data_IF_786415035195
#
_entry.id   IF_786415035195
#
_cell.length_a   1.000
_cell.length_b   1.000
_cell.length_c   1.000
_cell.angle_alpha   90.00
_cell.angle_beta   90.00
_cell.angle_gamma   90.00
#
_symmetry.space_group_name_H-M   'P 1'
#
loop_
_entity.id
_entity.type
_entity.pdbx_description
1 polymer ?
#
# COMPACT_ATOMS: atom_id res chain seq x y z
N UNK A 1 -82.34 -6.40 -8.36
CA UNK A 1 -81.97 -6.22 -7.02
C UNK A 1 -80.91 -7.42 -7.30
N UNK A 2 -79.77 -7.17 -6.86
CA UNK A 2 -78.22 -7.96 -6.89
C UNK A 2 -77.16 -8.22 -7.78
N UNK A 3 -75.94 -7.95 -8.33
CA UNK A 3 -75.29 -7.45 -6.96
C UNK A 3 -74.16 -6.73 -8.18
N UNK A 4 -73.17 -5.62 -7.76
CA UNK A 4 -71.62 -5.45 -7.99
C UNK A 4 -70.93 -6.61 -7.25
N UNK A 5 -70.08 -6.94 -8.40
CA UNK A 5 -68.62 -8.17 -8.01
C UNK A 5 -67.64 -7.31 -8.81
N UNK A 6 -66.78 -6.75 -8.68
CA UNK A 6 -65.28 -6.51 -8.62
C UNK A 6 -64.81 -8.13 -8.83
N UNK A 7 -63.95 -8.03 -9.89
CA UNK A 7 -63.15 -9.48 -9.75
C UNK A 7 -61.94 -8.99 -9.35
N UNK A 8 -62.23 -9.24 -7.64
CA UNK A 8 -60.93 -9.48 -7.09
C UNK A 8 -59.97 -10.66 -7.13
N UNK A 9 -58.98 -10.18 -7.47
CA UNK A 9 -57.50 -10.72 -7.89
C UNK A 9 -57.15 -12.12 -7.11
N UNK A 10 -58.25 -13.40 -7.17
CA UNK A 10 -57.40 -13.98 -6.10
C UNK A 10 -55.87 -14.77 -6.24
N UNK A 11 -55.28 -14.14 -5.22
CA UNK A 11 -54.36 -14.50 -4.66
C UNK A 11 -54.04 -15.89 -3.99
N UNK A 12 -54.27 -16.83 -4.64
CA UNK A 12 -54.02 -17.99 -3.74
C UNK A 12 -52.37 -17.59 -3.01
N UNK A 13 -52.61 -17.95 -1.21
CA UNK A 13 -51.68 -17.89 -0.35
C UNK A 13 -51.28 -18.89 -0.14
N UNK A 14 -50.08 -19.56 -0.77
CA UNK A 14 -49.13 -20.53 -0.47
C UNK A 14 -48.61 -19.99 0.84
N UNK A 15 -48.42 -20.94 2.03
CA UNK A 15 -47.98 -20.95 3.25
C UNK A 15 -46.42 -20.68 3.50
N UNK A 16 -46.31 -19.64 4.02
CA UNK A 16 -45.13 -19.59 5.22
C UNK A 16 -44.10 -18.93 4.87
N UNK A 17 -43.63 -18.25 6.40
CA UNK A 17 -42.23 -17.58 6.53
C UNK A 17 -42.67 -16.15 6.78
N UNK A 18 -42.87 -16.07 8.08
CA UNK A 18 -42.31 -13.92 8.87
C UNK A 18 -41.10 -13.09 7.91
N UNK A 19 -42.10 -12.18 6.99
CA UNK A 19 -40.97 -11.29 6.46
C UNK A 19 -41.32 -10.42 6.05
N UNK A 20 -40.91 -9.50 6.48
CA UNK A 20 -40.77 -8.14 6.55
C UNK A 20 -41.33 -7.14 5.36
N UNK A 21 -42.14 -6.65 5.10
CA UNK A 21 -42.10 -5.70 3.62
C UNK A 21 -42.54 -4.58 4.45
N UNK A 22 -41.76 -3.49 3.08
CA UNK A 22 -41.88 -2.04 3.36
C UNK A 22 -41.62 -1.64 1.69
N UNK A 23 -42.58 -0.54 1.43
CA UNK A 23 -42.67 0.18 0.39
C UNK A 23 -41.92 -0.93 -1.03
N UNK A 24 -42.93 -2.18 -1.16
CA UNK A 24 -42.79 -2.85 -2.36
C UNK A 24 -41.75 -3.95 -1.95
N UNK A 25 -40.72 -3.82 -1.24
CA UNK A 25 -39.50 -5.10 -0.96
C UNK A 25 -40.29 -5.41 0.21
N UNK A 26 -39.85 -7.09 -0.12
CA UNK A 26 -40.18 -7.71 1.48
C UNK A 26 -38.52 -8.61 1.24
N UNK A 27 -38.59 -8.82 2.62
CA UNK A 27 -36.91 -9.41 2.75
C UNK A 27 -37.05 -10.30 4.19
N UNK A 28 -36.48 -11.39 3.90
CA UNK A 28 -36.11 -12.65 4.85
C UNK A 28 -35.43 -12.05 6.16
N UNK A 29 -35.76 -12.72 7.17
CA UNK A 29 -35.12 -12.27 8.47
C UNK A 29 -33.65 -12.49 8.39
N UNK A 30 -32.58 -13.02 7.67
CA UNK A 30 -31.47 -13.01 6.99
C UNK A 30 -31.24 -11.84 6.38
N UNK A 31 -31.69 -11.09 6.13
CA UNK A 31 -31.74 -9.50 4.95
C UNK A 31 -31.93 -9.77 3.40
N UNK A 32 -31.87 -10.97 3.37
CA UNK A 32 -32.04 -10.88 1.63
C UNK A 32 -33.41 -10.57 0.70
N UNK A 33 -33.70 -10.08 -0.37
CA UNK A 33 -34.60 -9.03 -0.87
C UNK A 33 -35.11 -10.45 -1.67
N UNK A 34 -36.53 -11.12 -0.85
CA UNK A 34 -36.96 -12.17 -1.52
C UNK A 34 -38.34 -11.70 -2.81
N UNK A 35 -38.25 -10.29 -2.38
CA UNK A 35 -39.83 -10.11 -3.66
C UNK A 35 -39.68 -8.37 -3.29
N UNK A 36 -40.22 -8.27 -5.15
CA UNK A 36 -39.81 -6.52 -5.32
C UNK A 36 -40.97 -5.77 -6.36
N UNK A 37 -42.16 -5.75 -6.01
CA UNK A 37 -42.95 -4.90 -6.91
C UNK A 37 -42.96 -3.71 -6.85
N UNK A 38 -42.85 -3.49 -8.41
CA UNK A 38 -42.36 -1.95 -8.95
C UNK A 38 -44.29 -1.19 -8.86
N UNK A 39 -43.49 -0.35 -8.14
CA UNK A 39 -45.26 1.02 -7.82
C UNK A 39 -45.32 1.36 -9.68
N UNK A 40 -46.37 0.77 -10.08
CA UNK A 40 -46.97 1.85 -11.35
C UNK A 40 -46.67 0.69 -12.69
N UNK A 41 -46.07 -0.52 -12.56
CA UNK A 41 -46.21 -1.77 -13.51
C UNK A 41 -46.75 -2.76 -12.60
N UNK A 42 -47.32 -3.74 -13.28
CA UNK A 42 -48.02 -5.19 -12.76
C UNK A 42 -46.95 -6.06 -12.91
N UNK A 43 -45.86 -5.85 -13.01
CA UNK A 43 -44.09 -7.02 -12.59
C UNK A 43 -44.04 -7.05 -11.58
N UNK A 44 -44.13 -7.83 -10.93
CA UNK A 44 -43.43 -8.68 -9.84
C UNK A 44 -42.14 -9.40 -10.23
N UNK A 45 -40.98 -9.47 -8.99
CA UNK A 45 -39.98 -10.39 -9.64
C UNK A 45 -39.94 -10.86 -8.17
N UNK A 46 -40.29 -12.76 -7.65
CA UNK A 46 -39.95 -13.27 -7.05
C UNK A 46 -38.48 -14.10 -7.26
N UNK A 47 -38.14 -14.56 -5.70
CA UNK A 47 -36.79 -15.01 -6.16
C UNK A 47 -37.54 -16.36 -6.00
N UNK A 48 -37.44 -17.23 -6.96
CA UNK A 48 -37.57 -18.70 -6.94
C UNK A 48 -36.92 -19.66 -5.98
N UNK A 49 -35.71 -19.72 -5.67
CA UNK A 49 -34.76 -20.02 -4.62
C UNK A 49 -33.61 -19.60 -4.21
N UNK A 50 -33.22 -18.88 -2.71
CA UNK A 50 -32.54 -18.42 -2.32
C UNK A 50 -30.89 -19.20 -2.53
N UNK A 51 -29.96 -17.93 -3.41
CA UNK A 51 -29.07 -18.74 -3.53
C UNK A 51 -28.08 -19.77 -1.79
N UNK A 52 -28.05 -21.05 -1.86
CA UNK A 52 -26.72 -21.21 -0.35
C UNK A 52 -25.67 -20.76 -0.20
N UNK A 53 -25.75 -19.76 0.85
CA UNK A 53 -24.37 -19.03 1.22
C UNK A 53 -23.34 -20.00 1.24
N UNK A 54 -22.65 -19.68 0.28
CA UNK A 54 -21.45 -19.94 -0.10
C UNK A 54 -20.45 -19.45 0.97
N UNK A 55 -20.43 -21.12 1.64
CA UNK A 55 -18.81 -21.24 3.08
C UNK A 55 -18.33 -21.01 2.38
N UNK A 56 -17.29 -19.82 2.74
CA UNK A 56 -16.00 -20.05 2.04
C UNK A 56 -15.46 -21.26 2.87
N UNK A 57 -15.06 -22.00 0.94
CA UNK A 57 -14.20 -22.86 1.24
C UNK A 57 -12.70 -22.94 2.03
N UNK A 58 -11.95 -23.28 2.52
CA UNK A 58 -10.79 -22.92 3.73
C UNK A 58 -9.85 -23.28 2.49
N UNK A 59 -9.64 -21.59 2.76
CA UNK A 59 -8.59 -21.13 1.49
C UNK A 59 -7.38 -22.00 1.07
N UNK A 60 -6.95 -22.55 -0.02
CA UNK A 60 -6.24 -23.40 -0.35
C UNK A 60 -4.46 -23.04 0.40
N UNK A 61 -3.76 -23.58 1.12
CA UNK A 61 -2.77 -23.12 1.69
C UNK A 61 -1.79 -22.31 0.85
N UNK A 62 -1.55 -21.07 1.23
CA UNK A 62 -0.60 -19.92 0.47
C UNK A 62 0.64 -20.43 -0.23
N UNK A 63 0.82 -20.70 -1.50
CA UNK A 63 1.89 -21.02 -1.69
C UNK A 63 3.41 -20.19 -0.89
N UNK A 64 4.01 -21.23 -0.35
CA UNK A 64 4.93 -20.90 0.22
C UNK A 64 6.01 -20.89 -0.59
N UNK A 65 6.40 -19.30 -1.20
CA UNK A 65 7.43 -19.28 -2.37
C UNK A 65 8.72 -19.29 -1.20
N UNK A 66 9.69 -20.00 -1.30
CA UNK A 66 10.90 -20.00 -0.81
C UNK A 66 11.69 -18.64 -1.41
N UNK A 67 12.27 -17.66 -0.25
CA UNK A 67 13.00 -16.96 -0.73
C UNK A 67 14.47 -17.15 -1.04
N UNK A 68 14.09 -17.03 -2.05
CA UNK A 68 15.71 -16.73 -3.63
C UNK A 68 16.71 -15.92 -3.21
N UNK A 69 17.69 -16.14 -2.53
CA UNK A 69 18.93 -15.40 -3.13
C UNK A 69 18.90 -14.62 -4.08
N UNK A 70 18.68 -13.17 -4.26
CA UNK A 70 19.26 -12.25 -5.68
C UNK A 70 20.69 -12.31 -6.07
N UNK A 71 20.66 -12.88 -6.91
CA UNK A 71 21.52 -12.89 -7.79
C UNK A 71 22.22 -11.87 -8.34
N UNK A 72 22.25 -10.50 -8.89
CA UNK A 72 22.23 -9.64 -9.42
C UNK A 72 22.70 -10.20 -10.77
N UNK A 73 23.86 -10.41 -10.42
CA UNK A 73 24.94 -10.86 -11.76
C UNK A 73 24.78 -11.94 -12.40
N UNK A 74 23.50 -12.72 -12.03
CA UNK A 74 23.05 -13.96 -13.03
C UNK A 74 22.03 -13.76 -13.65
N UNK A 75 21.19 -12.80 -12.89
CA UNK A 75 19.85 -11.87 -14.14
C UNK A 75 20.07 -11.02 -14.95
N UNK A 76 20.29 -10.99 -16.32
CA UNK A 76 20.62 -10.56 -17.28
C UNK A 76 19.33 -9.28 -17.00
N UNK A 77 18.43 -9.65 -16.53
CA UNK A 77 17.26 -8.21 -17.03
C UNK A 77 17.68 -7.34 -15.71
N UNK A 78 18.65 -8.12 -14.45
CA UNK A 78 18.75 -7.10 -13.51
C UNK A 78 19.82 -6.49 -13.55
N UNK A 79 20.93 -7.10 -14.37
CA UNK A 79 22.68 -6.50 -14.20
C UNK A 79 22.06 -5.19 -15.54
N UNK A 80 21.35 -5.09 -16.51
CA UNK A 80 21.31 -4.36 -17.16
C UNK A 80 20.66 -3.16 -16.40
N UNK A 81 19.50 -2.92 -15.93
CA UNK A 81 18.96 -2.19 -14.89
C UNK A 81 19.44 -1.25 -14.21
N UNK A 82 20.48 -2.02 -13.46
CA UNK A 82 21.57 -1.92 -12.80
C UNK A 82 22.80 -0.71 -13.29
N UNK A 83 23.43 -1.50 -14.48
CA UNK A 83 24.33 -0.67 -15.68
C UNK A 83 23.71 0.84 -15.69
N UNK A 84 22.21 0.48 -16.22
CA UNK A 84 21.70 1.93 -16.94
C UNK A 84 21.36 3.28 -15.35
N UNK A 85 20.77 2.54 -14.58
CA UNK A 85 20.81 3.00 -13.27
C UNK A 85 22.43 3.62 -13.00
N UNK A 86 23.30 3.08 -12.97
CA UNK A 86 24.63 3.55 -12.58
C UNK A 86 24.90 4.62 -13.73
N UNK A 87 24.86 4.36 -14.84
CA UNK A 87 25.28 5.51 -15.74
C UNK A 87 24.82 6.78 -15.43
N UNK A 88 23.15 6.59 -15.05
CA UNK A 88 22.68 7.68 -14.76
C UNK A 88 22.97 8.62 -13.46
N UNK A 89 23.04 7.83 -12.58
CA UNK A 89 23.70 8.60 -11.58
C UNK A 89 24.73 8.93 -11.74
N UNK A 90 26.15 8.44 -12.52
CA UNK A 90 27.36 8.98 -12.81
C UNK A 90 27.57 10.26 -13.86
N UNK A 91 26.17 10.54 -14.55
CA UNK A 91 26.12 11.56 -15.57
C UNK A 91 25.49 12.77 -14.98
N UNK A 92 24.70 12.38 -14.33
CA UNK A 92 23.68 13.44 -13.11
C UNK A 92 25.25 14.00 -12.55
N UNK A 93 25.93 12.92 -11.69
CA UNK A 93 26.93 13.45 -10.73
C UNK A 93 27.75 14.19 -11.18
N UNK A 94 28.29 14.05 -12.89
CA UNK A 94 28.97 14.91 -13.65
C UNK A 94 28.76 16.03 -13.94
N UNK A 95 27.89 16.54 -14.30
CA UNK A 95 26.97 17.67 -14.96
C UNK A 95 26.59 18.54 -13.29
N UNK A 96 26.02 17.99 -12.20
CA UNK A 96 26.02 18.48 -11.25
C UNK A 96 27.75 19.46 -10.61
N UNK A 97 28.84 18.14 -10.75
CA UNK A 97 29.94 18.88 -10.66
C UNK A 97 30.71 20.01 -11.38
N UNK A 98 29.96 20.08 -12.73
CA UNK A 98 30.01 21.12 -13.83
C UNK A 98 29.31 22.61 -14.05
N UNK A 99 27.80 22.36 -12.96
CA UNK A 99 27.21 23.42 -12.49
C UNK A 99 27.74 23.78 -11.30
N UNK A 100 28.41 23.31 -10.32
CA UNK A 100 28.61 24.09 -8.94
C UNK A 100 30.27 24.12 -9.34
N UNK A 101 30.82 24.78 -9.60
CA UNK A 101 32.56 24.77 -9.28
C UNK A 101 33.21 25.18 -8.31
N UNK A 102 31.84 25.79 -7.28
CA UNK A 102 32.54 26.52 -5.96
C UNK A 102 32.29 24.88 -5.15
N UNK A 103 31.93 24.26 -5.24
CA UNK A 103 32.61 23.14 -4.67
C UNK A 103 33.95 22.17 -4.77
N UNK A 104 34.07 22.70 -5.75
CA UNK A 104 35.85 22.20 -6.17
C UNK A 104 36.67 23.28 -5.65
N UNK A 105 36.19 24.38 -5.53
CA UNK A 105 37.07 25.45 -4.52
C UNK A 105 37.08 25.17 -3.24
N UNK A 106 35.67 24.56 -2.94
CA UNK A 106 35.44 24.35 -1.17
C UNK A 106 36.69 23.26 -0.83
N UNK A 107 36.41 21.99 -1.92
CA UNK A 107 37.40 20.96 -1.55
C UNK A 107 39.08 21.53 -1.92
N UNK A 108 39.37 22.47 -2.38
CA UNK A 108 40.62 22.67 -2.48
C UNK A 108 41.31 23.25 -1.27
N UNK A 109 40.42 24.57 -0.91
CA UNK A 109 40.31 25.07 0.55
C UNK A 109 40.72 24.04 1.57
N UNK A 110 39.81 23.14 1.67
CA UNK A 110 39.80 22.10 2.56
C UNK A 110 41.03 21.28 2.95
N UNK A 111 42.07 21.00 1.80
CA UNK A 111 42.77 20.43 1.39
C UNK A 111 43.97 21.34 1.59
N UNK A 112 44.18 22.32 1.50
CA UNK A 112 45.27 23.03 1.21
C UNK A 112 45.21 23.45 3.21
N UNK A 113 44.21 23.50 3.68
CA UNK A 113 44.23 24.22 5.30
C UNK A 113 44.74 22.36 5.68
N UNK A 114 43.64 20.89 5.58
CA UNK A 114 44.98 19.84 5.75
C UNK A 114 46.15 19.92 5.77
N UNK A 115 47.05 20.20 4.40
CA UNK A 115 48.07 20.49 4.40
C UNK A 115 48.92 21.55 5.16
N UNK A 116 48.40 22.78 5.47
CA UNK A 116 49.08 23.53 6.34
C UNK A 116 49.34 23.30 8.21
N UNK A 117 47.67 22.76 8.15
CA UNK A 117 48.03 22.91 9.73
C UNK A 117 48.26 21.16 9.93
N UNK A 118 48.05 20.15 9.40
CA UNK A 118 48.26 18.33 9.52
C UNK A 118 48.09 18.30 10.31
N UNK A 119 46.76 18.36 11.15
CA UNK A 119 45.98 17.96 12.23
C UNK A 119 46.05 16.51 12.51
N UNK A 120 45.58 16.06 13.96
CA UNK A 120 46.54 14.72 13.87
C UNK A 120 45.00 13.36 14.00
N UNK A 121 43.62 14.62 14.00
CA UNK A 121 42.65 14.01 14.10
C UNK A 121 41.95 14.95 13.12
N UNK A 122 41.62 14.35 11.18
CA UNK A 122 41.13 15.09 9.82
C UNK A 122 39.47 14.65 10.37
N UNK A 123 39.30 13.48 10.87
CA UNK A 123 37.75 13.91 10.91
C UNK A 123 37.13 14.68 11.51
N UNK A 124 37.28 15.10 13.33
CA UNK A 124 36.95 16.27 13.58
C UNK A 124 37.08 17.40 12.86
N UNK A 125 38.51 17.77 12.55
CA UNK A 125 38.43 18.79 11.61
C UNK A 125 37.47 18.93 10.43
N UNK A 126 37.50 17.81 9.73
CA UNK A 126 36.69 18.02 8.49
C UNK A 126 35.28 18.26 8.94
N UNK A 127 34.61 18.28 10.43
CA UNK A 127 33.30 18.30 10.79
C UNK A 127 32.88 19.82 11.26
N UNK A 128 34.07 20.25 11.71
CA UNK A 128 34.31 21.67 12.28
C UNK A 128 34.24 22.18 11.08
N UNK A 129 35.11 22.16 9.76
CA UNK A 129 35.45 23.18 8.69
C UNK A 129 34.03 23.27 7.73
N UNK A 130 33.51 21.89 7.54
CA UNK A 130 32.31 21.31 6.69
C UNK A 130 30.99 22.30 7.39
N UNK A 131 31.03 22.25 9.05
CA UNK A 131 29.87 22.76 10.16
C UNK A 131 29.25 23.82 9.43
N UNK A 132 30.47 24.60 9.01
CA UNK A 132 30.28 26.39 8.61
C UNK A 132 28.95 26.82 7.54
N UNK A 133 28.92 25.36 6.29
CA UNK A 133 28.20 25.87 5.34
C UNK A 133 26.98 24.33 5.39
N UNK A 134 26.90 23.99 6.75
CA UNK A 134 25.49 23.30 6.79
C UNK A 134 24.68 23.97 6.77
N UNK A 135 23.58 24.80 5.65
CA UNK A 135 22.18 24.84 6.04
C UNK A 135 22.01 23.97 6.34
N UNK A 136 20.51 23.97 7.61
CA UNK A 136 19.79 22.72 8.23
C UNK A 136 18.48 22.25 6.91
N UNK A 137 19.08 21.17 6.29
CA UNK A 137 17.98 20.80 5.37
C UNK A 137 17.15 20.10 6.03
N UNK A 138 16.13 20.12 6.31
CA UNK A 138 15.04 19.44 6.78
C UNK A 138 14.29 18.23 5.57
N UNK A 139 15.57 17.29 5.39
CA UNK A 139 14.99 16.38 4.34
C UNK A 139 16.08 15.14 5.09
N UNK A 140 14.90 14.38 5.83
CA UNK A 140 15.60 12.84 6.35
C UNK A 140 15.59 12.05 4.80
N UNK A 141 16.42 11.78 4.77
CA UNK A 141 16.97 11.57 3.74
C UNK A 141 15.61 10.07 3.30
N UNK A 142 15.28 9.40 2.48
CA UNK A 142 14.61 8.21 2.62
C UNK A 142 14.82 6.85 3.45
N UNK A 143 16.51 6.63 3.56
CA UNK A 143 17.10 5.86 4.49
C UNK A 143 16.76 6.28 5.82
N UNK A 144 16.57 7.71 6.47
CA UNK A 144 16.27 7.85 7.60
C UNK A 144 15.16 7.86 8.19
N UNK A 145 13.83 7.79 6.82
CA UNK A 145 12.19 8.05 7.06
C UNK A 145 12.17 6.52 6.97
N UNK A 146 12.59 5.63 6.68
CA UNK A 146 12.62 4.67 6.72
C UNK A 146 12.14 3.54 8.00
N UNK A 147 12.84 4.41 8.97
CA UNK A 147 12.80 4.14 10.70
C UNK A 147 11.87 5.10 11.20
N UNK A 148 11.24 5.41 10.36
CA UNK A 148 10.12 6.37 11.19
C UNK A 148 9.05 5.40 11.66
N UNK A 149 7.73 5.46 12.90
CA UNK A 149 6.87 5.04 12.62
C UNK A 149 6.08 4.94 12.01
N UNK A 150 5.50 3.64 11.27
CA UNK A 150 4.57 3.29 10.17
C UNK A 150 3.25 3.99 10.60
N UNK A 151 2.56 4.58 9.63
CA UNK A 151 1.10 5.35 10.11
C UNK A 151 0.41 4.16 10.32
N UNK A 152 0.75 2.74 9.84
CA UNK A 152 -0.63 1.75 9.51
C UNK A 152 -0.08 0.94 10.99
N UNK A 153 -1.05 0.03 11.55
CA UNK A 153 -1.35 -0.04 12.67
C UNK A 153 -0.46 -1.69 12.31
N UNK A 154 0.35 -1.57 13.78
CA UNK A 154 1.02 -2.94 14.01
C UNK A 154 0.35 -4.44 13.44
N UNK A 155 0.50 -4.93 12.42
CA UNK A 155 -0.40 -6.46 12.51
C UNK A 155 0.07 -7.18 13.36
N UNK A 156 -0.46 -8.14 14.34
CA UNK A 156 -0.62 -8.45 15.78
C UNK A 156 0.13 -10.06 15.09
N UNK A 157 -0.23 -10.07 13.36
CA UNK A 157 0.41 -12.00 13.67
C UNK A 157 1.46 -11.77 12.91
N UNK A 158 2.80 -10.92 12.56
CA UNK A 158 3.70 -10.68 12.09
C UNK A 158 5.21 -10.47 12.93
N UNK A 159 5.38 -11.71 14.22
CA UNK A 159 6.27 -11.15 15.04
C UNK A 159 7.49 -11.54 14.70
N UNK A 160 7.91 -12.13 13.42
CA UNK A 160 9.08 -12.44 12.83
C UNK A 160 10.48 -10.92 11.85
N UNK A 161 8.96 -10.11 11.91
CA UNK A 161 9.52 -8.77 11.30
C UNK A 161 9.75 -8.02 12.52
N UNK A 162 9.53 -7.26 13.84
CA UNK A 162 9.78 -7.76 14.96
C UNK A 162 11.30 -7.96 15.47
N UNK A 163 11.07 -9.06 15.57
CA UNK A 163 13.21 -9.81 15.58
C UNK A 163 13.85 -9.64 14.67
N UNK A 164 13.74 -8.73 13.20
CA UNK A 164 14.53 -8.09 12.43
C UNK A 164 14.85 -6.38 12.80
N UNK A 165 14.05 -6.40 13.49
CA UNK A 165 14.34 -4.59 14.12
C UNK A 165 14.97 -4.08 15.21
N UNK A 166 15.56 -5.51 16.14
CA UNK A 166 16.21 -5.21 16.96
C UNK A 166 17.73 -5.56 16.63
N UNK A 167 18.37 -4.15 17.31
CA UNK A 167 19.85 -4.37 16.26
C UNK A 167 20.99 -5.44 17.05
N UNK A 168 21.36 -6.73 16.14
CA UNK A 168 22.41 -7.18 17.21
C UNK A 168 23.62 -6.75 17.78
N UNK A 169 23.49 -6.65 18.94
CA UNK A 169 24.81 -6.04 19.29
C UNK A 169 26.41 -6.68 19.06
#
# INVERSE_FOLDING_TARGET
MVSALMPWIVSAWSHDTDGVCSQGNCHLKEKHLTNRVQVGSPVGMKLAKVPTAVVRDEEPPKPVFEKRSLNIEEDMQMYSKFLDRKEDIKGNHAVYMRQHPELKALLADFLQFLLLRKPQDIISFASEYFSAFSTTVPNASPYLASNAPTPFPVSRGNTRIEQLRTPTR
#
